data_IF_930514563826
#
_entry.id   IF_930514563826
#
_cell.length_a   1.000
_cell.length_b   1.000
_cell.length_c   1.000
_cell.angle_alpha   90.00
_cell.angle_beta   90.00
_cell.angle_gamma   90.00
#
_symmetry.space_group_name_H-M   'P 1'
#
loop_
_entity.id
_entity.type
_entity.pdbx_description
1 polymer ?
#
# COMPACT_ATOMS: atom_id res chain seq x y z
N UNK A 1 34.13 2.75 16.50
CA UNK A 1 34.03 3.67 15.31
C UNK A 1 34.50 3.15 14.77
N UNK A 2 33.79 2.94 13.07
CA UNK A 2 35.04 2.39 11.90
C UNK A 2 35.87 3.33 11.75
N UNK A 3 37.35 3.29 11.08
CA UNK A 3 37.92 4.22 10.56
C UNK A 3 37.18 5.21 9.56
N UNK A 4 37.27 6.12 9.13
CA UNK A 4 36.92 7.50 8.06
C UNK A 4 37.70 6.32 6.60
N UNK A 5 38.58 5.82 6.38
CA UNK A 5 39.19 5.34 5.45
C UNK A 5 38.28 3.83 4.70
N UNK A 6 37.77 3.34 6.33
CA UNK A 6 36.71 1.93 6.01
C UNK A 6 35.17 3.03 5.79
N UNK A 7 34.98 3.68 5.91
CA UNK A 7 33.53 4.50 5.81
C UNK A 7 33.76 5.22 4.22
N UNK A 8 34.57 5.41 3.66
CA UNK A 8 34.81 6.15 2.63
C UNK A 8 34.37 4.92 1.10
N UNK A 9 34.71 3.29 2.08
CA UNK A 9 34.55 2.27 1.01
C UNK A 9 32.79 1.86 1.12
N UNK A 10 32.28 2.28 1.52
CA UNK A 10 30.71 2.09 1.69
C UNK A 10 29.97 2.86 0.58
N UNK A 11 29.19 1.95 -0.43
CA UNK A 11 28.94 2.26 -1.25
C UNK A 11 27.15 2.84 -1.42
N UNK A 12 26.27 1.81 -0.65
CA UNK A 12 24.83 1.63 -0.41
C UNK A 12 25.07 1.92 1.02
N UNK A 13 23.56 2.50 0.93
CA UNK A 13 22.94 2.16 2.67
C UNK A 13 21.50 2.53 2.64
N UNK A 14 20.75 1.35 3.12
CA UNK A 14 19.21 1.05 2.45
C UNK A 14 19.05 1.54 4.22
N UNK A 15 18.00 2.66 4.60
CA UNK A 15 17.65 2.72 5.75
C UNK A 15 15.85 3.36 5.72
N UNK A 16 15.43 3.71 6.80
CA UNK A 16 14.23 4.12 7.08
C UNK A 16 14.20 5.33 7.00
N UNK A 17 12.42 5.77 6.57
CA UNK A 17 12.17 7.65 6.16
C UNK A 17 12.00 8.13 7.89
N UNK A 18 12.89 7.56 8.92
CA UNK A 18 13.71 8.24 9.77
C UNK A 18 14.84 9.63 9.97
N UNK A 19 14.23 10.62 9.73
CA UNK A 19 14.78 11.95 9.59
C UNK A 19 16.66 11.84 10.22
N UNK A 20 16.43 11.75 11.30
CA UNK A 20 17.68 11.86 12.17
C UNK A 20 18.93 10.85 11.29
N UNK A 21 18.75 9.64 10.43
CA UNK A 21 19.44 9.21 9.86
C UNK A 21 19.68 9.60 8.58
N UNK A 22 18.63 10.29 8.21
CA UNK A 22 18.89 10.56 6.57
C UNK A 22 19.90 11.87 6.90
N UNK A 23 19.75 12.48 8.16
CA UNK A 23 20.90 14.05 8.31
C UNK A 23 22.16 13.25 8.87
N UNK A 24 22.54 12.23 9.48
CA UNK A 24 23.49 11.85 9.97
C UNK A 24 24.33 10.79 9.31
N UNK A 25 23.45 10.10 8.39
CA UNK A 25 24.19 9.04 7.58
C UNK A 25 25.21 9.88 5.86
N UNK A 26 25.18 11.11 5.84
CA UNK A 26 26.11 12.03 4.63
C UNK A 26 26.87 11.76 5.06
N UNK A 27 27.20 12.34 7.12
CA UNK A 27 28.47 12.99 7.37
C UNK A 27 29.26 11.43 7.63
N UNK A 28 28.46 10.53 8.23
CA UNK A 28 29.13 9.29 8.37
C UNK A 28 30.03 8.41 7.04
N UNK A 29 29.15 8.62 6.28
CA UNK A 29 29.22 7.73 4.59
C UNK A 29 29.27 8.94 3.66
N UNK A 30 29.96 9.77 3.29
CA UNK A 30 30.12 10.54 2.50
C UNK A 30 29.74 10.20 0.98
N UNK A 31 30.46 8.77 0.79
CA UNK A 31 30.20 8.12 -0.63
C UNK A 31 29.03 7.69 -0.81
N UNK A 32 28.51 6.80 0.37
CA UNK A 32 27.26 6.04 -0.05
C UNK A 32 26.12 6.53 -0.87
N UNK A 33 25.36 5.99 -1.68
CA UNK A 33 24.14 6.01 -2.15
C UNK A 33 23.18 5.57 -0.75
N UNK A 34 22.25 6.74 -0.38
CA UNK A 34 21.41 6.51 0.64
C UNK A 34 20.18 6.07 -0.46
N UNK A 35 19.76 4.96 -0.40
CA UNK A 35 18.11 4.47 -0.25
C UNK A 35 17.37 4.19 0.54
N UNK A 36 16.40 4.99 0.31
CA UNK A 36 14.97 4.72 0.99
C UNK A 36 14.46 3.21 1.33
N UNK A 37 14.57 2.39 2.53
CA UNK A 37 13.39 1.02 1.94
C UNK A 37 12.18 1.53 1.63
N UNK A 38 11.97 0.46 0.83
CA UNK A 38 10.96 0.25 -0.50
C UNK A 38 9.65 -0.03 1.13
N UNK A 39 10.00 -0.89 1.69
CA UNK A 39 9.08 -1.78 2.31
C UNK A 39 8.26 -0.89 3.23
N UNK A 40 9.05 0.33 4.06
CA UNK A 40 8.05 1.50 4.76
C UNK A 40 7.08 2.08 3.95
N UNK A 41 7.81 2.25 2.65
CA UNK A 41 7.29 2.97 1.79
C UNK A 41 5.52 2.38 1.59
N UNK A 42 5.67 1.25 0.97
CA UNK A 42 4.37 0.31 0.93
C UNK A 42 3.91 0.46 2.15
N UNK A 43 4.43 0.31 3.42
CA UNK A 43 3.53 0.35 4.23
C UNK A 43 2.93 1.33 5.17
N UNK A 44 3.72 2.80 5.14
CA UNK A 44 2.95 3.66 4.87
C UNK A 44 1.76 3.92 3.88
N UNK A 45 2.02 3.61 2.89
CA UNK A 45 0.83 4.25 1.85
C UNK A 45 -0.37 3.04 1.96
N UNK A 46 -0.16 1.72 2.31
CA UNK A 46 -1.09 0.99 2.66
C UNK A 46 -2.07 1.41 3.95
N UNK A 47 -1.71 1.67 4.90
CA UNK A 47 -1.49 2.25 5.94
C UNK A 47 -2.45 3.56 5.90
N UNK A 48 -2.18 4.50 5.02
CA UNK A 48 -2.93 5.75 4.52
C UNK A 48 -3.89 5.51 4.10
N UNK A 49 -4.44 4.10 2.72
CA UNK A 49 -5.17 3.91 2.48
C UNK A 49 -6.32 3.37 3.20
N UNK A 50 -5.98 2.32 3.96
CA UNK A 50 -7.01 1.53 4.90
C UNK A 50 -7.43 3.01 5.74
N UNK A 51 -6.85 3.72 6.30
CA UNK A 51 -7.08 4.78 7.42
C UNK A 51 -7.82 6.00 6.42
N UNK A 52 -7.65 5.97 5.66
CA UNK A 52 -9.19 6.69 4.44
C UNK A 52 -9.99 5.97 3.57
N UNK A 53 -10.14 4.70 3.98
CA UNK A 53 -11.19 3.76 3.76
C UNK A 53 -12.33 3.67 5.02
N UNK A 54 -11.51 3.89 6.35
CA UNK A 54 -12.47 4.01 7.69
C UNK A 54 -13.06 4.79 7.59
N UNK A 55 -12.16 6.03 7.32
CA UNK A 55 -12.90 7.33 7.22
C UNK A 55 -14.56 7.74 6.50
N UNK A 56 -14.47 7.31 4.93
CA UNK A 56 -15.30 7.30 3.80
C UNK A 56 -16.05 6.01 4.71
N UNK A 57 -16.20 5.13 5.32
CA UNK A 57 -16.88 3.76 5.59
C UNK A 57 -17.83 4.99 7.07
N UNK A 58 -17.40 5.69 7.70
CA UNK A 58 -17.85 6.63 8.75
C UNK A 58 -18.33 7.58 8.46
N UNK A 59 -18.30 8.18 7.02
CA UNK A 59 -19.25 9.14 6.38
C UNK A 59 -20.54 8.42 5.56
N UNK A 60 -20.41 7.34 5.28
CA UNK A 60 -21.48 6.34 4.51
C UNK A 60 -22.53 6.67 5.20
N UNK A 61 -23.94 7.11 4.76
CA UNK A 61 -25.30 7.02 5.36
C UNK A 61 -26.08 5.62 5.06
N UNK A 62 -25.11 5.14 4.34
CA UNK A 62 -25.62 3.36 4.04
C UNK A 62 -25.17 2.89 4.92
N UNK A 63 -25.93 2.33 5.75
CA UNK A 63 -24.94 1.05 6.60
C UNK A 63 -25.18 0.05 5.93
N UNK A 64 -25.97 -0.88 5.22
CA UNK A 64 -25.81 -1.48 3.91
C UNK A 64 -24.61 -1.86 3.52
N UNK A 65 -23.89 -0.73 2.68
CA UNK A 65 -22.72 -0.49 2.10
C UNK A 65 -21.67 -0.32 2.93
N UNK A 66 -21.52 0.37 4.18
CA UNK A 66 -20.60 0.22 4.67
C UNK A 66 -19.95 -0.84 5.52
N UNK A 67 -21.04 -1.92 6.13
CA UNK A 67 -20.91 -3.27 6.46
C UNK A 67 -20.62 -4.08 5.32
N UNK A 68 -20.63 -4.01 3.92
CA UNK A 68 -19.54 -4.41 3.17
C UNK A 68 -18.44 -4.01 3.07
N UNK A 69 -18.37 -2.89 2.70
CA UNK A 69 -16.50 -2.08 2.78
C UNK A 69 -16.18 -2.49 4.22
N UNK A 70 -16.68 -2.32 5.17
CA UNK A 70 -16.20 -3.36 6.26
C UNK A 70 -15.65 -4.63 5.93
N UNK A 71 -16.67 -5.43 5.34
CA UNK A 71 -16.44 -7.08 5.63
C UNK A 71 -15.72 -7.63 4.69
N UNK A 72 -15.48 -6.59 3.39
CA UNK A 72 -14.38 -6.98 2.19
C UNK A 72 -13.27 -6.10 2.39
N UNK A 73 -12.94 -6.22 3.37
CA UNK A 73 -12.02 -4.55 3.59
C UNK A 73 -10.41 -5.54 2.73
N UNK A 74 -10.41 -6.60 3.71
CA UNK A 74 -9.10 -7.34 2.81
C UNK A 74 -9.02 -7.74 1.71
N UNK A 75 -10.14 -7.26 0.26
CA UNK A 75 -9.85 -7.83 -0.45
C UNK A 75 -9.03 -6.36 -1.45
N UNK A 76 -9.09 -5.22 -0.85
CA UNK A 76 -8.76 -3.64 -1.28
C UNK A 76 -7.05 -4.17 -0.65
N UNK A 77 -6.07 -4.97 0.07
CA UNK A 77 -4.91 -4.87 -0.32
C UNK A 77 -4.43 -5.73 -0.54
N UNK A 78 -5.17 -7.01 -1.76
CA UNK A 78 -4.57 -7.67 -2.50
C UNK A 78 -4.11 -6.68 -4.09
N UNK A 79 -2.98 -7.05 -4.53
CA UNK A 79 -3.00 -6.75 -5.69
C UNK A 79 -4.28 -7.07 -6.58
N UNK A 80 -4.60 -6.00 -7.90
CA UNK A 80 -5.95 -6.33 -8.10
C UNK A 80 -5.66 -7.39 -9.52
N UNK A 81 -4.37 -7.49 -9.84
CA UNK A 81 -4.05 -8.65 -10.61
C UNK A 81 -4.42 -10.13 -9.88
N UNK A 82 -4.61 -9.80 -8.45
CA UNK A 82 -4.69 -11.59 -7.60
C UNK A 82 -5.84 -11.67 -7.21
N UNK A 83 -6.98 -10.82 -7.34
CA UNK A 83 -7.94 -11.13 -6.80
C UNK A 83 -8.52 -12.39 -7.91
N UNK A 84 -9.55 -12.92 -7.07
CA UNK A 84 -9.88 -14.53 -7.79
C UNK A 84 -11.39 -13.96 -8.62
N UNK A 85 -11.01 -14.45 -9.78
CA UNK A 85 -12.53 -14.82 -10.94
C UNK A 85 -12.93 -15.78 -10.05
N UNK A 86 -13.15 -17.09 -9.55
CA UNK A 86 -13.98 -17.80 -9.11
C UNK A 86 -14.90 -17.55 -8.07
N UNK A 87 -16.07 -17.16 -8.87
CA UNK A 87 -17.59 -17.01 -8.39
C UNK A 87 -17.74 -18.05 -7.29
N UNK A 88 -18.20 -17.62 -5.71
CA UNK A 88 -18.77 -18.04 -4.88
C UNK A 88 -20.10 -17.31 -4.45
N UNK A 89 -21.11 -18.29 -3.48
CA UNK A 89 -22.30 -17.96 -3.37
C UNK A 89 -21.89 -16.91 -2.16
N UNK A 90 -21.97 -15.57 -2.06
CA UNK A 90 -21.83 -14.41 -0.83
C UNK A 90 -23.21 -14.05 -0.49
N UNK A 91 -22.98 -13.98 0.75
CA UNK A 91 -24.69 -13.89 1.43
C UNK A 91 -24.89 -12.32 1.86
N UNK A 92 -23.98 -11.87 1.94
CA UNK A 92 -24.13 -10.04 1.89
C UNK A 92 -24.67 -9.40 0.48
N UNK A 93 -24.33 -10.23 -0.80
CA UNK A 93 -24.74 -9.85 -1.91
C UNK A 93 -25.89 -10.98 -2.13
N UNK A 94 -26.08 -11.54 -1.49
CA UNK A 94 -27.12 -12.86 -2.20
C UNK A 94 -26.60 -13.60 -3.47
N UNK A 95 -26.06 -13.34 -4.02
CA UNK A 95 -25.53 -14.13 -5.30
C UNK A 95 -24.64 -14.87 -5.68
N UNK A 96 -24.27 -15.89 -6.40
CA UNK A 96 -22.77 -16.16 -6.69
C UNK A 96 -21.75 -14.82 -7.00
N UNK A 97 -20.67 -14.76 -6.67
CA UNK A 97 -19.88 -13.37 -6.40
C UNK A 97 -18.66 -13.10 -6.59
N UNK A 98 -17.49 -13.29 -7.63
CA UNK A 98 -16.39 -13.41 -7.26
C UNK A 98 -15.38 -12.20 -6.61
N UNK A 99 -14.06 -11.82 -5.89
CA UNK A 99 -13.84 -11.46 -5.63
C UNK A 99 -13.58 -9.94 -6.16
N UNK A 100 -13.09 -9.99 -7.20
CA UNK A 100 -13.04 -8.90 -8.52
C UNK A 100 -14.60 -8.10 -8.54
N UNK A 101 -15.53 -9.07 -8.73
CA UNK A 101 -16.95 -7.61 -8.59
C UNK A 101 -17.12 -7.10 -7.58
N UNK A 102 -16.93 -8.22 -6.07
CA UNK A 102 -17.20 -7.48 -5.41
C UNK A 102 -16.46 -6.00 -4.82
N UNK A 103 -15.31 -6.03 -5.03
CA UNK A 103 -13.96 -4.63 -5.38
C UNK A 103 -15.00 -3.56 -5.89
N UNK A 104 -14.92 -4.44 -7.58
CA UNK A 104 -15.78 -3.21 -8.50
C UNK A 104 -16.97 -2.61 -8.05
N UNK A 105 -17.59 -3.77 -7.64
CA UNK A 105 -19.02 -3.08 -7.16
C UNK A 105 -18.84 -1.93 -6.01
N UNK A 106 -18.17 -2.15 -5.01
CA UNK A 106 -17.66 -1.05 -4.04
C UNK A 106 -16.95 0.30 -4.47
N UNK A 107 -15.84 0.19 -5.25
CA UNK A 107 -15.20 1.17 -5.71
C UNK A 107 -16.26 2.41 -6.78
N UNK A 108 -17.47 1.54 -7.46
CA UNK A 108 -18.54 2.12 -8.37
C UNK A 108 -19.41 2.83 -7.51
N UNK A 109 -19.65 2.63 -6.04
CA UNK A 109 -20.47 2.57 -5.48
C UNK A 109 -19.87 3.94 -4.35
N UNK A 110 -18.51 4.07 -4.25
CA UNK A 110 -17.77 4.95 -3.89
C UNK A 110 -16.68 5.44 -4.04
N UNK A 111 -17.47 6.45 -5.32
CA UNK A 111 -16.01 7.33 -6.17
C UNK A 111 -14.75 7.47 -5.79
N UNK A 112 -14.80 8.33 -4.22
CA UNK A 112 -13.69 8.39 -3.48
C UNK A 112 -12.44 7.34 -3.35
N UNK A 113 -13.62 6.31 -3.06
CA UNK A 113 -12.34 4.79 -2.59
C UNK A 113 -11.78 4.17 -3.70
N UNK A 114 -12.14 4.58 -5.13
CA UNK A 114 -12.13 4.19 -6.48
C UNK A 114 -10.92 5.13 -6.43
N UNK A 115 -10.80 6.59 -6.44
CA UNK A 115 -9.36 7.33 -6.69
C UNK A 115 -8.14 6.71 -6.03
N UNK A 116 -8.57 6.65 -5.04
CA UNK A 116 -7.61 6.30 -3.52
C UNK A 116 -7.47 4.59 -3.46
N UNK A 117 -7.81 3.80 -4.08
CA UNK A 117 -7.71 2.52 -4.51
C UNK A 117 -6.60 2.59 -5.35
N UNK A 118 -6.72 3.46 -6.88
CA UNK A 118 -6.07 3.64 -8.07
C UNK A 118 -4.15 4.02 -7.68
N UNK A 119 -4.37 5.50 -6.55
CA UNK A 119 -3.36 5.57 -6.42
C UNK A 119 -2.35 4.35 -5.36
N UNK A 120 -3.00 3.95 -4.61
CA UNK A 120 -2.84 2.65 -4.51
C UNK A 120 -2.13 1.44 -5.08
N UNK A 121 -3.04 0.72 -5.66
CA UNK A 121 -2.45 -0.23 -6.70
C UNK A 121 -1.28 0.45 -7.66
N UNK A 122 -1.32 1.07 -8.07
CA UNK A 122 -0.57 2.01 -9.10
C UNK A 122 0.90 1.84 -8.17
N UNK A 123 0.94 2.60 -6.94
CA UNK A 123 2.23 2.16 -6.02
C UNK A 123 2.50 0.68 -6.07
N UNK A 124 1.81 -0.37 -5.66
CA UNK A 124 2.15 -2.03 -4.88
C UNK A 124 2.59 -2.20 -6.70
N UNK A 125 1.68 -2.10 -7.90
CA UNK A 125 2.46 -2.21 -9.01
C UNK A 125 4.17 -2.11 -9.25
N UNK A 126 3.69 -0.35 -9.11
CA UNK A 126 5.52 0.14 -9.22
C UNK A 126 6.75 -0.54 -8.73
N UNK A 127 6.24 -1.25 -7.39
CA UNK A 127 7.02 -1.96 -5.96
C UNK A 127 7.05 -3.22 -6.84
N UNK A 128 6.22 -3.82 -7.13
CA UNK A 128 6.19 -5.53 -7.70
C UNK A 128 7.51 -5.35 -8.83
N UNK A 129 6.84 -4.34 -9.95
CA UNK A 129 7.80 -4.78 -11.47
C UNK A 129 8.95 -3.64 -11.42
N UNK A 130 9.20 -2.87 -10.67
CA UNK A 130 10.55 -2.03 -10.80
C UNK A 130 11.73 -3.23 -10.45
N UNK A 131 12.41 -3.50 -11.60
CA UNK A 131 13.78 -4.32 -11.49
C UNK A 131 14.66 -4.14 -10.54
N UNK A 132 15.32 -4.58 -9.49
CA UNK A 132 16.14 -4.23 -9.42
C UNK A 132 17.07 -3.83 -9.86
N UNK A 133 17.43 -2.57 -10.29
CA UNK A 133 18.69 -1.44 -10.67
C UNK A 133 20.19 -1.89 -9.94
#
# INVERSE_FOLDING_TARGET
>A
TFPMEERKKVQVITTDLYEPYLQILPKLFPNAQIILDRFHIIQLISRAFLQARIQLMKQLQDHSLARKLKKYWKLFQKSASSLSEKRYYDYSFKQYISSGEIVNFLLKKIPKLDEYYGIYQNFLYLFQHKKKE
#
